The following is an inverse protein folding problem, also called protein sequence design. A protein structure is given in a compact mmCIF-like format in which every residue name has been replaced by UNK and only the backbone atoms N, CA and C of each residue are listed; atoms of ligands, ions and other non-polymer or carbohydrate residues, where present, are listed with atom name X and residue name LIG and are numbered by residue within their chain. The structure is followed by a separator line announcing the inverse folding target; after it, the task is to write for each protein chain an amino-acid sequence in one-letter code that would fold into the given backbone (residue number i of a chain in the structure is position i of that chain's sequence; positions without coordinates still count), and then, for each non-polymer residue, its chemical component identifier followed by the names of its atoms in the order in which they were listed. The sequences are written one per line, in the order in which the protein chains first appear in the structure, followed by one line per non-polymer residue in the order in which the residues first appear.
data_IF_676232052765
#
_entry.id   IF_676232052765
#
_cell.length_a   1.000
_cell.length_b   1.000
_cell.length_c   1.000
_cell.angle_alpha   90.00
_cell.angle_beta   90.00
_cell.angle_gamma   90.00
#
_symmetry.space_group_name_H-M   'P 1'
#
loop_
_entity.id
_entity.type
_entity.pdbx_description
1 polymer ?
#
# COMPACT_ATOMS: atom_id res chain seq x y z
N UNK A 1 -40.88 -6.60 -9.43
CA UNK A 1 -39.57 -5.88 -8.95
C UNK A 1 -38.81 -6.64 -8.62
N UNK A 2 -37.50 -6.38 -9.16
CA UNK A 2 -36.17 -6.91 -9.06
C UNK A 2 -35.86 -8.05 -7.40
N UNK A 3 -36.10 -8.96 -7.68
CA UNK A 3 -35.57 -9.58 -6.33
C UNK A 3 -34.08 -9.87 -5.61
N UNK A 4 -33.34 -9.44 -5.34
CA UNK A 4 -32.07 -9.59 -4.84
C UNK A 4 -31.84 -10.68 -4.21
N UNK A 5 -31.03 -11.15 -4.36
CA UNK A 5 -30.25 -12.30 -3.03
C UNK A 5 -28.66 -12.22 -2.64
N UNK A 6 -28.97 -12.49 -1.59
CA UNK A 6 -27.43 -12.14 -1.13
C UNK A 6 -26.81 -13.32 -0.72
N UNK A 7 -25.64 -13.50 -1.83
CA UNK A 7 -25.18 -14.88 -1.25
C UNK A 7 -24.02 -14.74 0.14
N UNK A 8 -23.69 -15.53 1.10
CA UNK A 8 -22.84 -15.17 2.13
C UNK A 8 -21.80 -16.49 2.34
N UNK A 9 -21.06 -16.31 2.12
CA UNK A 9 -19.43 -17.09 1.91
C UNK A 9 -18.84 -16.57 3.11
N UNK A 10 -18.91 -17.80 4.28
CA UNK A 10 -18.12 -18.18 5.28
C UNK A 10 -16.93 -18.36 5.26
N UNK A 11 -15.75 -17.92 5.25
CA UNK A 11 -14.26 -17.97 5.18
C UNK A 11 -13.99 -19.19 6.73
N UNK A 12 -14.05 -20.06 6.05
CA UNK A 12 -14.00 -21.68 7.32
C UNK A 12 -12.29 -22.31 6.74
N UNK A 13 -12.17 -22.35 8.04
CA UNK A 13 -10.86 -22.77 7.62
C UNK A 13 -10.75 -24.02 7.04
N UNK A 14 -9.40 -24.19 6.02
CA UNK A 14 -10.14 -25.54 5.33
C UNK A 14 -9.97 -26.86 5.86
N UNK A 15 -11.58 -27.69 5.68
CA UNK A 15 -11.64 -28.81 6.44
C UNK A 15 -12.63 -28.41 7.71
N UNK A 16 -12.94 -27.64 7.96
CA UNK A 16 -13.98 -27.49 8.89
C UNK A 16 -15.71 -27.10 8.14
N UNK A 17 -16.32 -28.41 8.36
CA UNK A 17 -17.92 -28.42 7.76
C UNK A 17 -18.61 -26.83 8.61
N UNK A 18 -19.38 -26.26 7.25
CA UNK A 18 -20.26 -25.08 8.11
C UNK A 18 -21.27 -25.24 8.86
N UNK A 19 -21.32 -24.38 9.81
CA UNK A 19 -22.23 -24.77 11.02
C UNK A 19 -23.36 -25.10 10.54
N UNK A 20 -24.07 -26.00 11.38
CA UNK A 20 -25.56 -26.42 10.25
C UNK A 20 -26.56 -25.73 11.38
N UNK A 21 -26.98 -24.95 10.32
CA UNK A 21 -28.04 -23.02 10.68
C UNK A 21 -27.59 -22.17 9.65
N UNK A 22 -26.53 -22.00 9.19
CA UNK A 22 -26.09 -20.78 8.90
C UNK A 22 -26.69 -20.60 7.20
N UNK A 23 -27.67 -19.99 7.03
CA UNK A 23 -28.47 -19.42 5.47
C UNK A 23 -27.17 -19.57 4.33
N UNK A 24 -28.01 -19.86 3.16
CA UNK A 24 -26.89 -20.13 2.11
C UNK A 24 -26.66 -18.44 1.37
N UNK A 25 -28.43 -18.45 1.01
CA UNK A 25 -28.23 -16.56 0.89
C UNK A 25 -29.59 -16.08 1.44
N UNK A 26 -29.51 -14.98 1.50
CA UNK A 26 -30.60 -14.40 2.13
C UNK A 26 -31.47 -13.58 1.05
N UNK A 27 -32.44 -13.05 1.36
CA UNK A 27 -32.88 -12.05 0.37
C UNK A 27 -33.48 -10.48 1.04
N UNK A 28 -32.97 -10.68 2.72
CA UNK A 28 -32.63 -9.60 3.29
C UNK A 28 -31.56 -9.14 3.64
N UNK A 29 -31.08 -7.65 3.54
CA UNK A 29 -30.04 -7.06 3.98
C UNK A 29 -29.45 -7.00 5.66
N UNK A 30 -30.90 -7.01 6.57
CA UNK A 30 -30.83 -7.46 7.67
C UNK A 30 -30.33 -8.49 7.90
N UNK A 31 -30.69 -9.97 7.42
CA UNK A 31 -30.22 -10.96 7.88
C UNK A 31 -28.56 -10.99 7.18
N UNK A 32 -27.98 -10.42 6.30
CA UNK A 32 -26.57 -10.97 5.64
C UNK A 32 -25.96 -9.58 6.66
N UNK A 33 -26.45 -8.74 7.68
CA UNK A 33 -25.73 -8.03 8.75
C UNK A 33 -25.91 -8.70 9.78
N UNK A 34 -26.85 -9.82 10.34
CA UNK A 34 -26.80 -10.60 11.55
C UNK A 34 -25.94 -11.66 11.28
N UNK A 35 -25.70 -12.10 9.91
CA UNK A 35 -24.81 -13.16 10.07
C UNK A 35 -23.04 -12.86 10.16
N UNK A 36 -22.56 -11.42 9.19
CA UNK A 36 -21.40 -10.89 9.35
C UNK A 36 -21.00 -10.42 10.98
N UNK A 37 -22.18 -10.16 11.43
CA UNK A 37 -22.08 -9.80 12.92
C UNK A 37 -21.69 -11.19 13.95
N UNK A 38 -22.13 -12.41 13.71
CA UNK A 38 -21.82 -13.72 14.05
C UNK A 38 -20.27 -14.00 13.51
N UNK A 39 -20.23 -14.03 12.37
CA UNK A 39 -18.65 -14.29 11.38
C UNK A 39 -18.38 -12.97 11.29
N UNK A 40 -17.22 -13.14 12.13
CA UNK A 40 -16.24 -11.79 12.11
C UNK A 40 -15.66 -12.21 10.31
N UNK A 41 -15.78 -13.12 9.86
CA UNK A 41 -14.60 -13.91 8.55
C UNK A 41 -15.39 -13.88 7.32
N UNK A 42 -16.90 -13.53 7.47
CA UNK A 42 -18.02 -13.54 6.51
C UNK A 42 -17.79 -12.77 5.31
N UNK A 43 -18.16 -12.96 4.04
CA UNK A 43 -18.32 -11.99 3.18
C UNK A 43 -19.58 -12.24 2.41
N UNK A 44 -19.85 -11.16 1.79
CA UNK A 44 -21.65 -11.27 0.96
C UNK A 44 -21.23 -10.61 -0.45
N UNK A 45 -22.20 -11.15 -0.99
CA UNK A 45 -22.54 -10.33 -2.45
C UNK A 45 -23.87 -10.42 -2.80
N UNK A 46 -24.42 -9.99 -3.69
CA UNK A 46 -25.69 -9.23 -4.24
C UNK A 46 -25.28 -10.17 -5.51
N UNK A 47 -27.10 -10.57 -5.91
CA UNK A 47 -26.91 -11.23 -7.22
C UNK A 47 -28.52 -11.22 -7.39
N UNK A 48 -28.92 -11.01 -9.03
CA UNK A 48 -29.72 -11.22 -9.07
C UNK A 48 -30.60 -13.09 -9.19
N UNK A 49 -29.88 -13.80 -9.18
CA UNK A 49 -30.03 -15.32 -9.48
C UNK A 49 -29.32 -15.80 -7.95
N UNK A 50 -30.78 -16.74 -7.44
CA UNK A 50 -30.58 -17.64 -5.97
C UNK A 50 -29.37 -18.71 -6.29
N UNK A 51 -29.50 -19.10 -7.70
CA UNK A 51 -28.70 -20.96 -7.96
C UNK A 51 -26.96 -19.77 -7.87
N UNK A 52 -26.30 -18.41 -8.17
CA UNK A 52 -25.69 -17.79 -8.30
C UNK A 52 -25.13 -17.51 -6.33
N UNK A 53 -26.11 -16.92 -5.87
CA UNK A 53 -25.89 -16.84 -5.07
C UNK A 53 -26.00 -18.04 -3.44
N UNK A 54 -25.98 -19.15 -3.76
CA UNK A 54 -26.18 -20.24 -3.39
C UNK A 54 -24.54 -20.87 -3.64
N UNK A 55 -24.35 -20.89 -4.86
CA UNK A 55 -22.72 -21.15 -5.50
C UNK A 55 -22.04 -20.16 -4.66
N UNK A 56 -21.87 -19.00 -4.71
CA UNK A 56 -21.08 -18.35 -3.71
C UNK A 56 -20.23 -18.47 -2.58
N UNK A 57 -21.66 -19.15 -1.93
CA UNK A 57 -21.27 -19.50 -0.10
C UNK A 57 -21.14 -20.94 -0.27
N UNK A 58 -20.85 -21.40 -1.29
CA UNK A 58 -20.24 -22.71 -1.05
C UNK A 58 -19.43 -22.82 -1.23
N UNK A 59 -18.11 -21.60 -2.11
CA UNK A 59 -17.11 -21.50 -2.56
C UNK A 59 -15.75 -21.74 -1.20
N UNK A 60 -14.84 -22.56 -1.82
CA UNK A 60 -14.18 -22.89 -0.37
C UNK A 60 -13.05 -21.50 -0.57
N UNK A 61 -12.15 -21.43 1.15
CA UNK A 61 -11.72 -20.38 0.79
C UNK A 61 -10.14 -20.46 0.35
N UNK A 62 -10.17 -20.19 -0.84
CA UNK A 62 -9.39 -20.10 -1.80
C UNK A 62 -8.32 -19.28 -1.39
N UNK A 63 -6.96 -19.42 -1.30
CA UNK A 63 -6.02 -18.47 -0.21
C UNK A 63 -5.53 -17.27 -1.64
N UNK A 64 -6.19 -16.78 -2.34
CA UNK A 64 -5.73 -15.30 -2.93
C UNK A 64 -5.56 -15.96 -4.13
N UNK A 65 -6.79 -16.17 -5.13
CA UNK A 65 -6.37 -15.23 -6.42
C UNK A 65 -7.43 -15.20 -7.11
N UNK A 66 -7.70 -13.56 -7.41
CA UNK A 66 -8.29 -13.44 -8.74
C UNK A 66 -8.20 -13.87 -9.81
N UNK A 67 -8.77 -14.93 -10.44
CA UNK A 67 -8.82 -15.73 -11.98
C UNK A 67 -9.89 -16.15 -12.43
N UNK A 68 -10.88 -15.65 -13.23
CA UNK A 68 -11.85 -15.90 -14.56
C UNK A 68 -12.72 -16.81 -14.32
N UNK A 69 -14.35 -17.05 -14.15
CA UNK A 69 -14.80 -17.78 -15.30
C UNK A 69 -14.58 -17.62 -16.81
N UNK A 70 -14.74 -18.78 -17.16
CA UNK A 70 -14.80 -18.54 -18.79
C UNK A 70 -15.81 -18.28 -19.39
N UNK A 71 -16.27 -17.05 -20.18
CA UNK A 71 -16.94 -17.38 -21.19
C UNK A 71 -17.97 -15.96 -21.26
N UNK A 72 -17.53 -14.75 -21.98
CA UNK A 72 -18.28 -13.41 -22.24
C UNK A 72 -20.11 -13.27 -22.00
N UNK A 73 -20.54 -12.02 -21.87
CA UNK A 73 -20.16 -10.69 -22.40
C UNK A 73 -20.36 -9.52 -21.37
N UNK A 74 -19.49 -8.48 -21.30
CA UNK A 74 -18.95 -7.54 -20.80
C UNK A 74 -20.05 -6.60 -20.60
N UNK A 75 -20.06 -5.53 -20.17
CA UNK A 75 -19.36 -4.81 -18.99
C UNK A 75 -20.10 -4.07 -17.81
N UNK A 76 -20.07 -4.31 -16.90
CA UNK A 76 -19.65 -2.92 -15.61
C UNK A 76 -19.65 -3.38 -14.19
N UNK A 77 -19.30 -2.95 -13.54
CA UNK A 77 -18.72 -3.05 -11.81
C UNK A 77 -18.35 -4.18 -11.37
N UNK A 78 -16.67 -4.01 -11.63
CA UNK A 78 -16.00 -4.67 -11.50
C UNK A 78 -14.48 -3.44 -10.82
N UNK A 79 -14.67 -2.88 -9.37
CA UNK A 79 -13.77 -2.51 -8.74
C UNK A 79 -14.00 -1.49 -7.70
N UNK A 80 -14.95 -1.84 -6.24
CA UNK A 80 -14.86 -0.78 -5.39
C UNK A 80 -14.94 -1.70 -4.32
N UNK A 81 -13.99 -1.40 -3.50
CA UNK A 81 -13.95 -2.00 -1.80
C UNK A 81 -13.55 -3.33 -1.25
N UNK A 82 -12.07 -3.21 -2.14
CA UNK A 82 -11.15 -4.02 -1.00
C UNK A 82 -10.94 -2.93 -0.29
N UNK A 83 -11.52 -3.04 0.84
CA UNK A 83 -11.48 -2.41 2.01
C UNK A 83 -10.53 -3.10 3.17
N UNK A 84 -9.65 -3.78 2.39
CA UNK A 84 -8.62 -5.03 3.30
C UNK A 84 -8.64 -4.25 4.51
N UNK A 85 -9.08 -4.59 5.43
CA UNK A 85 -8.20 -4.29 7.14
C UNK A 85 -7.02 -5.17 6.83
N UNK A 86 -6.01 -5.32 6.27
CA UNK A 86 -5.00 -6.16 6.53
C UNK A 86 -4.21 -5.12 7.68
N UNK A 87 -3.99 -5.74 8.51
CA UNK A 87 -3.12 -4.87 9.44
C UNK A 87 -1.97 -4.57 9.73
N UNK A 88 -2.24 -3.48 8.86
CA UNK A 88 -0.81 -2.80 9.31
C UNK A 88 -0.76 -2.00 10.46
N UNK A 89 0.56 -2.15 11.28
CA UNK A 89 0.81 -1.24 12.53
C UNK A 89 0.70 0.10 12.28
N UNK A 90 0.16 1.27 13.42
CA UNK A 90 -0.23 2.54 12.85
C UNK A 90 0.54 3.32 12.46
N UNK A 91 0.69 3.13 11.23
CA UNK A 91 1.64 4.57 10.71
C UNK A 91 0.72 6.02 11.24
N UNK A 92 1.61 6.73 11.71
CA UNK A 92 1.14 8.02 12.47
C UNK A 92 0.83 8.80 10.95
N UNK A 93 0.09 8.32 10.12
CA UNK A 93 -0.27 9.61 9.00
C UNK A 93 -2.13 8.98 9.29
N UNK A 94 -2.88 10.13 8.49
CA UNK A 94 -4.26 9.28 8.47
C UNK A 94 -4.12 9.20 6.93
N UNK A 95 -5.10 8.56 6.49
CA UNK A 95 -5.47 8.47 4.85
C UNK A 95 -5.93 9.74 4.24
N UNK A 96 -5.48 10.59 3.47
CA UNK A 96 -6.40 11.34 2.97
C UNK A 96 -7.39 11.49 2.75
N UNK A 97 -8.40 12.62 2.65
CA UNK A 97 -9.76 12.20 2.55
C UNK A 97 -9.97 12.86 0.79
N UNK A 98 -11.00 12.22 0.53
CA UNK A 98 -11.47 12.23 -0.61
C UNK A 98 -10.77 13.83 -1.94
N UNK A 99 -11.51 14.96 -1.07
CA UNK A 99 -11.32 16.54 -1.75
C UNK A 99 -9.76 17.03 -1.64
N UNK A 100 -9.66 16.00 -0.16
CA UNK A 100 -7.53 16.03 -0.39
C UNK A 100 -6.73 15.60 -1.65
N UNK A 101 -7.52 14.22 -2.36
CA UNK A 101 -6.88 13.61 -2.71
C UNK A 101 -7.38 14.28 -4.45
N UNK A 102 -8.44 15.42 -4.68
CA UNK A 102 -8.72 15.62 -5.59
C UNK A 102 -7.96 17.32 -5.81
N UNK A 103 -7.59 18.11 -4.65
CA UNK A 103 -5.88 18.89 -4.77
C UNK A 103 -5.09 18.24 -4.91
N UNK A 104 -5.04 17.24 -4.30
CA UNK A 104 -3.17 16.58 -4.73
C UNK A 104 -3.20 16.67 -6.04
N UNK A 105 -4.43 15.78 -6.78
CA UNK A 105 -4.32 15.61 -8.39
C UNK A 105 -4.29 16.95 -9.06
N UNK A 106 -5.21 17.84 -9.12
CA UNK A 106 -4.96 19.01 -9.82
C UNK A 106 -3.48 19.53 -9.38
N UNK A 107 -2.50 19.46 -8.48
CA UNK A 107 -1.46 19.98 -8.17
C UNK A 107 0.04 19.11 -9.59
N UNK A 108 -0.24 17.89 -9.63
CA UNK A 108 -0.21 16.89 -10.39
C UNK A 108 -0.63 16.91 -11.92
N UNK A 109 -1.75 17.62 -11.79
CA UNK A 109 -1.84 17.87 -13.37
C UNK A 109 -1.07 19.12 -13.70
N UNK A 110 -1.80 20.07 -12.90
CA UNK A 110 -0.80 21.52 -13.41
C UNK A 110 0.55 21.55 -13.68
N UNK A 111 1.32 20.50 -13.41
CA UNK A 111 3.03 20.75 -13.29
C UNK A 111 3.35 21.37 -12.15
N UNK A 112 2.62 21.18 -10.95
CA UNK A 112 3.50 22.47 -9.61
C UNK A 112 4.17 20.90 -8.47
N UNK A 113 5.02 21.02 -9.39
CA UNK A 113 6.38 20.31 -8.27
C UNK A 113 6.91 20.54 -7.24
N UNK A 114 6.77 22.30 -7.14
CA UNK A 114 6.84 22.41 -4.98
C UNK A 114 5.50 21.80 -4.47
N UNK A 115 4.62 22.36 -4.87
CA UNK A 115 2.80 22.08 -4.40
C UNK A 115 2.96 20.43 -3.94
N UNK A 116 3.18 19.60 -5.01
CA UNK A 116 3.28 18.26 -4.69
C UNK A 116 4.47 18.18 -3.84
N UNK A 117 6.04 18.16 -4.01
CA UNK A 117 6.73 17.46 -3.02
C UNK A 117 5.97 18.23 -1.29
N UNK A 118 5.96 19.34 -1.14
CA UNK A 118 5.13 19.91 0.25
C UNK A 118 3.68 19.08 0.40
N UNK A 119 2.92 18.79 -0.40
CA UNK A 119 1.78 17.84 0.03
C UNK A 119 1.71 16.50 0.62
N UNK A 120 3.60 15.67 -0.11
CA UNK A 120 4.01 14.61 -0.07
C UNK A 120 4.38 14.28 1.49
N UNK A 121 5.46 15.77 1.70
CA UNK A 121 6.01 16.26 2.30
C UNK A 121 5.08 16.56 4.13
N UNK A 122 4.20 16.55 4.07
CA UNK A 122 3.17 17.06 4.77
C UNK A 122 2.43 15.02 5.18
N UNK A 123 1.94 14.37 4.03
CA UNK A 123 1.67 13.55 4.67
C UNK A 123 1.71 12.44 3.58
N UNK A 124 3.16 11.95 4.20
CA UNK A 124 3.56 10.91 2.87
C UNK A 124 2.42 9.73 2.16
N UNK A 125 0.99 9.46 2.70
CA UNK A 125 0.27 8.76 1.87
C UNK A 125 -0.81 9.22 1.07
N UNK A 126 -0.25 10.36 0.53
CA UNK A 126 -0.95 10.59 -1.44
C UNK A 126 0.35 10.23 -2.05
N UNK A 127 0.76 8.65 -1.83
CA UNK A 127 2.13 8.44 -2.53
C UNK A 127 1.31 6.97 -2.22
N UNK A 128 1.25 6.39 -0.88
CA UNK A 128 1.63 5.35 -0.49
C UNK A 128 0.29 5.16 0.36
N UNK A 129 -0.40 4.60 -0.22
CA UNK A 129 -1.90 3.78 0.50
C UNK A 129 -1.57 2.88 1.58
N UNK A 130 -2.53 2.80 2.13
CA UNK A 130 -2.69 1.30 3.54
C UNK A 130 -2.55 0.32 2.55
N UNK A 131 -1.12 -0.41 2.93
CA UNK A 131 -1.38 -1.68 2.01
C UNK A 131 -0.15 -1.98 1.40
N UNK A 132 0.62 -1.00 1.97
CA UNK A 132 2.39 -0.98 1.05
C UNK A 132 1.95 -0.78 -0.52
N UNK A 133 0.54 0.22 -1.02
CA UNK A 133 0.25 0.01 -2.63
C UNK A 133 0.34 1.60 -2.84
N UNK A 134 0.50 1.76 -4.39
CA UNK A 134 0.81 3.12 -4.79
C UNK A 134 -0.45 3.85 -4.93
N UNK A 135 -0.91 4.90 -4.21
CA UNK A 135 -2.03 5.68 -3.90
C UNK A 135 -2.89 5.89 -5.35
N UNK A 136 -3.95 5.70 -5.46
CA UNK A 136 -5.08 5.10 -6.31
C UNK A 136 -5.56 6.98 -6.38
N UNK A 137 -5.51 7.92 -7.34
CA UNK A 137 -5.57 9.44 -7.74
C UNK A 137 -7.11 9.49 -8.42
N UNK A 138 -6.93 8.17 -9.26
CA UNK A 138 -8.61 7.92 -10.04
C UNK A 138 -8.83 6.68 -9.74
N UNK A 139 -10.25 6.35 -9.15
CA UNK A 139 -10.69 5.33 -8.70
C UNK A 139 -11.13 4.25 -9.95
N UNK A 140 -11.63 4.71 -11.22
CA UNK A 140 -11.72 4.23 -12.35
C UNK A 140 -10.98 3.48 -13.28
N UNK A 141 -10.21 4.16 -13.83
CA UNK A 141 -8.56 3.78 -14.75
C UNK A 141 -7.49 3.60 -13.99
N UNK A 142 -7.93 3.64 -12.49
CA UNK A 142 -6.76 2.90 -11.07
C UNK A 142 -5.30 3.80 -11.67
N UNK A 143 -5.53 5.20 -12.02
CA UNK A 143 -4.41 5.80 -12.18
C UNK A 143 -3.44 6.16 -10.44
N UNK A 144 -2.34 5.81 -10.78
CA UNK A 144 -1.59 6.66 -9.46
C UNK A 144 -1.14 7.80 -10.06
N UNK A 145 -0.21 9.27 -9.16
CA UNK A 145 0.16 10.12 -9.38
C UNK A 145 1.20 9.84 -10.40
N UNK A 146 1.67 8.97 -10.68
CA UNK A 146 2.97 8.97 -11.73
C UNK A 146 2.00 8.90 -12.92
N UNK A 147 1.40 7.82 -13.25
CA UNK A 147 0.43 7.30 -14.20
C UNK A 147 -0.18 8.86 -14.62
N UNK A 148 -1.20 9.38 -14.00
CA UNK A 148 -1.43 10.89 -14.10
C UNK A 148 -0.36 11.93 -14.38
N UNK A 149 0.62 11.99 -13.81
CA UNK A 149 1.58 12.97 -14.74
C UNK A 149 2.48 12.50 -15.81
N UNK A 150 2.54 11.19 -16.27
CA UNK A 150 3.12 10.73 -17.31
C UNK A 150 2.17 11.36 -18.37
N UNK A 151 0.76 11.00 -18.14
CA UNK A 151 -0.45 11.22 -19.07
C UNK A 151 -0.80 12.49 -19.31
N UNK A 152 -0.22 13.61 -18.08
CA UNK A 152 -0.24 15.17 -19.18
C UNK A 152 0.89 15.19 -19.68
N UNK A 153 1.80 14.80 -19.77
CA UNK A 153 2.88 14.96 -19.89
C UNK A 153 4.18 15.80 -19.03
N UNK A 154 3.93 15.68 -18.19
CA UNK A 154 4.61 16.21 -16.76
C UNK A 154 5.72 15.48 -16.60
N UNK A 155 6.89 15.60 -17.33
CA UNK A 155 8.27 15.12 -17.14
C UNK A 155 9.11 15.39 -15.67
N UNK A 156 8.72 16.65 -15.39
CA UNK A 156 9.41 17.33 -13.97
C UNK A 156 8.59 16.75 -13.12
N UNK A 157 7.15 16.73 -12.77
CA UNK A 157 6.52 16.52 -11.61
C UNK A 157 6.95 14.61 -11.50
N UNK A 158 7.01 14.18 -13.27
CA UNK A 158 6.87 12.47 -12.98
C UNK A 158 8.83 12.25 -12.38
N UNK A 159 9.57 13.19 -12.56
CA UNK A 159 10.97 12.74 -12.04
C UNK A 159 10.78 13.17 -9.96
N UNK A 160 10.52 14.06 -10.09
CA UNK A 160 9.94 14.87 -8.39
C UNK A 160 9.07 13.21 -7.81
N UNK A 161 8.54 12.99 -8.35
CA UNK A 161 7.50 11.94 -7.90
C UNK A 161 8.77 10.25 -7.82
N UNK A 162 9.66 10.22 -8.57
CA UNK A 162 10.21 8.81 -8.85
C UNK A 162 11.28 9.33 -7.32
N UNK A 163 11.87 10.55 -7.60
CA UNK A 163 13.05 10.81 -6.09
C UNK A 163 11.92 10.76 -4.86
N UNK A 164 10.63 11.36 -4.49
CA UNK A 164 10.14 10.70 -3.52
C UNK A 164 9.89 9.94 -3.14
N UNK A 165 9.91 8.92 -3.59
CA UNK A 165 9.66 7.68 -3.76
C UNK A 165 10.66 6.31 -3.43
N UNK A 166 12.23 6.79 -4.38
CA UNK A 166 13.22 6.91 -4.07
C UNK A 166 14.18 7.02 -2.54
N UNK A 167 13.25 7.83 -2.28
CA UNK A 167 14.03 8.14 -0.99
C UNK A 167 13.72 7.42 0.36
N UNK A 168 14.47 6.60 0.84
CA UNK A 168 14.19 6.00 2.43
C UNK A 168 13.37 6.87 3.24
N UNK A 169 13.50 7.85 3.09
CA UNK A 169 13.21 9.27 4.97
C UNK A 169 11.28 8.73 4.18
N UNK A 170 11.11 8.80 3.33
CA UNK A 170 9.48 8.43 2.89
C UNK A 170 9.58 7.26 3.78
N UNK A 171 9.52 6.20 3.59
CA UNK A 171 9.07 4.94 4.51
C UNK A 171 9.72 5.04 6.08
N UNK A 172 10.70 5.41 6.58
CA UNK A 172 10.92 5.81 7.88
C UNK A 172 9.55 6.73 8.16
N UNK A 173 9.39 7.65 7.72
CA UNK A 173 8.22 8.11 8.56
C UNK A 173 6.85 7.30 7.95
N UNK A 174 6.61 6.70 7.50
CA UNK A 174 5.42 5.87 7.55
C UNK A 174 5.85 4.55 8.54
N UNK A 175 6.65 4.06 8.53
CA UNK A 175 7.38 2.84 9.08
C UNK A 175 8.76 2.91 10.46
N UNK A 176 7.95 3.93 11.54
CA UNK A 176 8.79 4.41 12.58
C UNK A 176 9.45 3.26 13.09
N UNK A 177 8.95 2.14 13.44
CA UNK A 177 8.85 0.75 14.53
C UNK A 177 9.74 -0.36 13.11
N UNK A 178 9.75 0.03 12.02
CA UNK A 178 10.73 -0.84 11.05
C UNK A 178 12.12 -0.61 10.53
N UNK A 179 12.57 0.69 11.63
CA UNK A 179 14.00 1.34 11.41
C UNK A 179 14.59 0.17 12.34
N UNK A 180 15.67 0.13 11.81
CA UNK A 180 16.51 -1.08 12.65
C UNK A 180 16.86 -0.59 14.04
N UNK A 181 16.30 -1.39 15.05
CA UNK A 181 16.86 -0.94 16.42
C UNK A 181 18.21 -1.15 16.25
N UNK A 182 18.77 -0.44 16.30
CA UNK A 182 19.92 0.09 16.49
C UNK A 182 20.05 -0.20 17.82
N UNK A 183 20.74 -1.51 18.07
CA UNK A 183 20.98 -1.67 19.53
C UNK A 183 21.78 -0.92 20.20
N UNK A 184 21.29 -0.49 21.17
CA UNK A 184 22.69 0.57 21.83
C UNK A 184 23.33 -0.24 22.90
N UNK A 185 24.14 -1.05 21.98
CA UNK A 185 25.24 -1.28 22.94
C UNK A 185 25.98 -0.48 23.29
N UNK A 186 25.95 -0.08 24.60
CA UNK A 186 26.41 1.49 25.71
C UNK A 186 28.36 1.24 24.77
N UNK A 187 28.82 2.12 25.21
CA UNK A 187 29.90 2.71 26.05
C UNK A 187 30.49 1.50 26.64
N UNK A 188 32.23 1.58 26.54
CA UNK A 188 32.94 0.63 27.43
C UNK A 188 34.39 1.25 27.07
N UNK A 189 34.75 2.89 27.37
CA UNK A 189 36.12 3.31 27.30
C UNK A 189 36.59 2.78 28.15
N UNK A 190 38.19 2.31 27.76
CA UNK A 190 39.52 2.29 28.61
C UNK A 190 40.50 2.33 27.31
N UNK A 191 41.67 2.82 26.66
CA UNK A 191 41.55 3.92 27.45
C UNK A 191 43.42 3.54 26.97
N UNK A 192 43.73 4.60 26.15
CA UNK A 192 45.50 4.58 25.69
C UNK A 192 46.00 5.90 25.73
N UNK A 193 46.28 6.13 26.65
CA UNK A 193 47.13 7.78 26.58
C UNK A 193 47.98 7.87 25.68
N UNK A 194 48.16 8.64 25.22
CA UNK A 194 49.92 9.13 24.78
C UNK A 194 51.10 8.83 24.80
N UNK A 195 52.10 9.07 23.70
CA UNK A 195 53.68 9.61 24.31
C UNK A 195 54.44 8.52 23.77
N UNK A 196 55.88 8.65 23.16
CA UNK A 196 56.65 7.53 22.83
C UNK A 196 57.70 8.19 21.07
N UNK A 197 57.98 9.51 21.45
CA UNK A 197 59.33 9.71 20.47
C UNK A 197 60.04 8.64 19.71
N UNK A 198 60.82 8.55 18.31
CA UNK A 198 61.60 8.34 18.57
C UNK A 198 62.13 8.72 16.73
N UNK A 199 62.88 9.37 16.16
CA UNK A 199 63.45 10.08 15.68
C UNK A 199 64.27 8.96 14.33
N UNK A 200 64.23 10.08 12.79
CA UNK A 200 65.04 9.47 12.13
C UNK A 200 65.20 9.13 10.80
N UNK A 201 65.49 9.65 9.72
CA UNK A 201 66.38 9.85 8.51
C UNK A 201 65.99 8.84 7.58
N UNK A 202 65.82 9.80 6.32
CA UNK A 202 66.54 9.77 5.11
C UNK A 202 65.92 9.10 3.79
N UNK A 203 66.19 9.33 2.49
CA UNK A 203 65.68 10.56 1.81
C UNK A 203 65.41 10.04 0.52
N UNK A 204 63.79 10.86 0.01
CA UNK A 204 63.38 10.49 -1.38
C UNK A 204 64.40 11.22 -2.45
N UNK A 205 64.81 10.64 -3.06
CA UNK A 205 65.54 10.86 -4.59
C UNK A 205 64.18 11.07 -5.57
N UNK A 206 63.57 12.34 -5.50
CA UNK A 206 63.08 12.58 -7.16
C UNK A 206 63.67 13.49 -7.70
N UNK A 207 64.23 13.30 -8.91
CA UNK A 207 65.33 14.16 -9.48
C UNK A 207 64.68 14.37 -11.09
N UNK A 208 63.42 15.19 -11.25
CA UNK A 208 62.99 15.50 -12.50
C UNK A 208 64.05 17.41 -12.70
N UNK A 209 64.46 17.41 -13.64
CA UNK A 209 65.07 18.79 -14.35
C UNK A 209 64.29 19.28 -14.77
N UNK A 210 64.04 20.33 -14.98
CA UNK A 210 63.10 21.66 -15.67
C UNK A 210 63.59 21.70 -17.22
N UNK A 211 62.38 22.13 -17.74
CA UNK A 211 62.20 22.92 -19.10
C UNK A 211 62.95 24.42 -18.45
N UNK A 212 63.73 24.86 -19.56
CA UNK A 212 64.06 25.90 -20.25
C UNK A 212 65.82 25.76 -21.37
#
# INVERSE_FOLDING_TARGET
MPTTFYGINLRLAEGLQRPDGVPLYCTSIQEVQAVMKANKTARFKSFSSQAEAEAFSRLAADPGEGAAPPAAPSPSAAAAAATGAGGEKPSPYKNPSRPDFQEFRKLVESGDERGVVAAVARNPRYLISSGDTPALLREGPRHNSLHLAALRGRDAVCRTLLELVGDPRLFQRLYPDDAPEVSAGGCGVRGCTEDGDEVDNSPRRVAMAGCS
#
